data_IF_666854379355
#
_entry.id   IF_666854379355
#
_cell.length_a   1.000
_cell.length_b   1.000
_cell.length_c   1.000
_cell.angle_alpha   90.00
_cell.angle_beta   90.00
_cell.angle_gamma   90.00
#
_symmetry.space_group_name_H-M   'P 1'
#
loop_
_entity.id
_entity.type
_entity.pdbx_description
1 polymer ?
#
# COMPACT_ATOMS: atom_id res chain seq x y z
N UNK A 1 -12.91 -54.18 35.12
CA UNK A 1 -12.73 -52.19 35.18
C UNK A 1 -13.98 -52.37 35.85
N UNK A 2 -13.73 -51.16 36.61
CA UNK A 2 -14.75 -50.38 38.03
C UNK A 2 -15.58 -49.35 37.48
N UNK A 3 -16.84 -49.79 38.14
CA UNK A 3 -17.96 -49.09 37.37
C UNK A 3 -17.87 -47.39 37.18
N UNK A 4 -17.18 -47.21 38.41
CA UNK A 4 -17.04 -45.72 39.27
C UNK A 4 -15.54 -44.87 38.12
N UNK A 5 -14.60 -45.62 37.36
CA UNK A 5 -13.16 -45.12 36.69
C UNK A 5 -14.24 -45.09 35.08
N UNK A 6 -15.22 -45.89 35.10
CA UNK A 6 -15.98 -45.11 33.72
C UNK A 6 -16.62 -43.97 33.54
N UNK A 7 -17.55 -43.86 34.48
CA UNK A 7 -18.42 -42.86 35.07
C UNK A 7 -17.60 -40.79 35.31
N UNK A 8 -16.57 -41.52 35.76
CA UNK A 8 -15.46 -40.41 36.04
C UNK A 8 -14.34 -40.12 34.90
N UNK A 9 -14.39 -41.16 33.59
CA UNK A 9 -14.03 -40.87 32.88
C UNK A 9 -14.78 -39.94 30.98
N UNK A 10 -15.77 -40.38 31.61
CA UNK A 10 -17.07 -39.95 30.68
C UNK A 10 -17.63 -38.37 31.29
N UNK A 11 -17.29 -38.43 32.49
CA UNK A 11 -17.62 -36.67 33.40
C UNK A 11 -16.30 -35.96 32.22
N UNK A 12 -15.16 -36.29 32.62
CA UNK A 12 -14.38 -35.37 32.25
C UNK A 12 -13.96 -35.61 30.09
N UNK A 13 -14.83 -36.25 29.91
CA UNK A 13 -14.84 -36.52 28.22
C UNK A 13 -15.86 -34.93 27.77
N UNK A 14 -17.21 -34.76 28.76
CA UNK A 14 -18.01 -34.15 28.40
C UNK A 14 -17.60 -32.51 28.69
N UNK A 15 -16.54 -32.51 30.03
CA UNK A 15 -15.90 -31.24 30.33
C UNK A 15 -15.32 -30.98 29.63
N UNK A 16 -14.49 -31.85 28.79
CA UNK A 16 -13.27 -31.37 27.86
C UNK A 16 -13.83 -30.71 26.59
N UNK A 17 -15.47 -31.11 25.85
CA UNK A 17 -15.78 -30.92 24.62
C UNK A 17 -16.79 -29.60 25.07
N UNK A 18 -17.17 -28.91 26.29
CA UNK A 18 -17.84 -28.10 26.75
C UNK A 18 -16.57 -26.67 26.41
N UNK A 19 -15.79 -26.88 26.91
CA UNK A 19 -14.73 -26.93 27.31
C UNK A 19 -13.95 -25.83 25.44
N UNK A 20 -13.79 -27.12 24.97
CA UNK A 20 -13.74 -26.74 23.44
C UNK A 20 -15.12 -25.90 22.52
N UNK A 21 -16.03 -26.13 23.20
CA UNK A 21 -17.05 -25.24 22.53
C UNK A 21 -17.24 -24.03 22.82
N UNK A 22 -16.59 -23.95 24.30
CA UNK A 22 -16.69 -22.42 25.20
C UNK A 22 -15.40 -21.71 24.82
N UNK A 23 -14.03 -22.44 24.15
CA UNK A 23 -12.93 -21.65 23.81
C UNK A 23 -12.88 -21.62 22.61
N UNK A 24 -13.32 -22.39 21.37
CA UNK A 24 -13.85 -22.51 20.13
C UNK A 24 -14.18 -21.07 20.31
N UNK A 25 -13.36 -19.90 19.10
CA UNK A 25 -14.17 -19.12 19.09
C UNK A 25 -15.22 -19.38 17.86
N UNK A 26 -17.01 -19.31 18.52
CA UNK A 26 -17.30 -19.39 17.07
C UNK A 26 -16.58 -18.48 16.10
N UNK A 27 -16.36 -19.99 14.80
CA UNK A 27 -15.95 -19.04 13.81
C UNK A 27 -17.23 -18.43 13.28
N UNK A 28 -17.36 -16.94 13.49
CA UNK A 28 -18.32 -16.29 12.78
C UNK A 28 -18.75 -16.73 11.53
N UNK A 29 -19.92 -17.32 11.08
CA UNK A 29 -20.24 -17.60 10.02
C UNK A 29 -20.79 -16.62 9.15
N UNK A 30 -19.33 -16.70 8.18
CA UNK A 30 -19.43 -15.01 7.50
C UNK A 30 -20.68 -15.28 6.77
N UNK A 31 -21.79 -14.34 6.80
CA UNK A 31 -22.63 -13.89 5.50
C UNK A 31 -22.19 -14.00 4.53
N UNK A 32 -22.40 -14.74 3.14
CA UNK A 32 -21.90 -14.77 2.14
C UNK A 32 -22.55 -13.66 1.79
N UNK A 33 -23.74 -12.73 2.44
CA UNK A 33 -24.17 -11.50 1.40
C UNK A 33 -23.00 -10.58 1.38
N UNK A 34 -22.53 -10.34 2.65
CA UNK A 34 -21.57 -9.54 2.59
C UNK A 34 -20.32 -9.74 1.65
N UNK A 35 -20.10 -10.46 1.53
CA UNK A 35 -18.93 -10.92 0.30
C UNK A 35 -19.70 -10.22 -1.06
N UNK A 36 -21.18 -10.35 -1.38
CA UNK A 36 -21.52 -9.90 -2.54
C UNK A 36 -21.51 -8.38 -2.53
N UNK A 37 -22.08 -8.14 -1.36
CA UNK A 37 -22.03 -6.46 -1.55
C UNK A 37 -20.59 -5.52 -1.66
N UNK A 38 -19.87 -6.07 -0.52
CA UNK A 38 -18.64 -5.37 -0.60
C UNK A 38 -17.52 -6.08 -2.43
N UNK A 39 -18.15 -6.96 -2.88
CA UNK A 39 -17.42 -7.03 -4.09
C UNK A 39 -18.11 -6.21 -5.63
N UNK A 40 -19.48 -5.71 -4.94
CA UNK A 40 -20.40 -4.94 -5.88
C UNK A 40 -20.04 -3.51 -5.46
N UNK A 41 -19.35 -3.38 -4.63
CA UNK A 41 -19.06 -1.28 -4.44
C UNK A 41 -17.53 -1.35 -4.89
N UNK A 42 -16.58 -2.57 -4.53
CA UNK A 42 -15.20 -2.49 -5.23
C UNK A 42 -14.95 -1.61 -6.26
N UNK A 43 -15.28 -1.76 -7.15
CA UNK A 43 -14.99 -1.21 -8.45
C UNK A 43 -15.09 0.38 -8.20
N UNK A 44 -16.00 0.64 -7.54
CA UNK A 44 -16.80 2.36 -7.16
C UNK A 44 -15.32 2.56 -5.94
N UNK A 45 -15.54 2.02 -5.07
CA UNK A 45 -14.08 2.25 -4.21
C UNK A 45 -12.89 2.80 -5.23
N UNK A 46 -12.67 1.62 -5.74
CA UNK A 46 -11.35 1.36 -6.41
C UNK A 46 -10.91 3.04 -7.45
N UNK A 47 -11.93 2.91 -8.05
CA UNK A 47 -12.18 4.74 -8.85
C UNK A 47 -12.09 5.98 -8.27
N UNK A 48 -12.07 5.65 -7.01
CA UNK A 48 -12.47 6.96 -5.82
C UNK A 48 -11.31 6.83 -5.46
N UNK A 49 -10.47 5.40 -5.15
CA UNK A 49 -8.88 6.17 -4.60
C UNK A 49 -8.44 6.56 -5.82
N UNK A 50 -8.66 6.12 -6.80
CA UNK A 50 -7.49 6.60 -7.96
C UNK A 50 -8.13 8.05 -8.34
N UNK A 51 -9.40 8.13 -8.19
CA UNK A 51 -9.54 9.91 -8.29
C UNK A 51 -8.82 11.36 -7.37
N UNK A 52 -8.62 10.51 -6.12
CA UNK A 52 -8.41 10.93 -5.10
C UNK A 52 -6.97 10.63 -4.07
N UNK A 53 -6.51 10.09 -4.91
CA UNK A 53 -5.18 9.34 -4.14
C UNK A 53 -4.38 9.48 -5.13
N UNK A 54 -3.03 10.53 -5.63
CA UNK A 54 -1.88 10.61 -6.25
C UNK A 54 -0.79 9.64 -6.57
N UNK A 55 -0.51 9.00 -5.19
CA UNK A 55 0.61 8.15 -5.06
C UNK A 55 0.08 6.80 -5.51
N UNK A 56 -1.16 5.99 -5.23
CA UNK A 56 -1.42 5.19 -6.20
C UNK A 56 -2.13 4.98 -7.12
N UNK A 57 -2.13 6.71 -7.93
CA UNK A 57 -2.62 6.96 -9.66
C UNK A 57 -1.16 6.56 -9.65
N UNK A 58 -0.10 7.13 -9.57
CA UNK A 58 1.24 7.39 -9.67
C UNK A 58 1.77 5.57 -9.94
N UNK A 59 1.30 4.68 -8.81
CA UNK A 59 1.62 3.35 -9.47
C UNK A 59 1.16 2.76 -10.45
N UNK A 60 -0.44 2.85 -10.64
CA UNK A 60 -0.91 2.22 -11.50
C UNK A 60 -0.49 3.10 -12.77
N UNK A 61 -0.46 4.40 -13.42
CA UNK A 61 0.15 4.70 -14.48
C UNK A 61 1.55 4.32 -14.77
N UNK A 62 2.59 4.25 -13.91
CA UNK A 62 3.59 3.36 -14.39
C UNK A 62 3.84 2.31 -14.68
N UNK A 63 3.09 1.32 -13.92
CA UNK A 63 3.04 -0.04 -14.12
C UNK A 63 2.58 -0.43 -15.51
N UNK A 64 1.73 0.55 -16.12
CA UNK A 64 0.65 -0.10 -17.55
C UNK A 64 1.71 0.90 -18.17
N UNK A 65 2.33 2.04 -18.12
CA UNK A 65 2.80 3.00 -18.98
C UNK A 65 1.79 3.72 -19.56
N UNK A 66 1.01 4.10 -18.54
CA UNK A 66 -0.21 4.83 -19.21
C UNK A 66 -0.65 6.02 -18.11
N UNK A 67 0.35 7.37 -18.41
CA UNK A 67 -0.26 8.56 -18.14
C UNK A 67 -1.09 9.34 -18.12
N UNK A 68 -2.35 8.88 -18.62
CA UNK A 68 -3.56 9.37 -18.79
C UNK A 68 -4.46 8.91 -17.82
N UNK A 69 -3.92 7.80 -16.82
CA UNK A 69 -4.26 7.49 -15.14
C UNK A 69 -4.25 8.89 -14.52
N UNK A 70 -3.60 9.45 -14.43
CA UNK A 70 -3.11 10.92 -13.86
C UNK A 70 -4.60 11.66 -14.30
N UNK A 71 -4.84 11.83 -15.39
CA UNK A 71 -5.56 13.23 -15.46
C UNK A 71 -7.09 12.62 -14.97
N UNK A 72 -7.24 11.49 -14.21
CA UNK A 72 -8.69 10.90 -13.89
C UNK A 72 -8.95 12.03 -12.08
N UNK A 73 -7.93 12.63 -11.66
CA UNK A 73 -7.63 13.14 -10.31
C UNK A 73 -8.16 14.44 -10.54
N UNK A 74 -9.00 14.65 -9.43
CA UNK A 74 -9.71 15.70 -9.10
C UNK A 74 -8.78 17.27 -8.69
N UNK A 75 -7.74 17.22 -8.88
CA UNK A 75 -6.99 18.66 -8.71
C UNK A 75 -5.85 18.90 -9.13
N UNK A 76 -5.64 19.88 -9.43
CA UNK A 76 -3.90 20.01 -10.44
C UNK A 76 -3.04 19.33 -9.67
N UNK A 77 -2.49 19.82 -8.20
CA UNK A 77 -2.00 19.35 -7.47
C UNK A 77 -1.34 18.02 -7.43
N UNK A 78 -2.96 17.20 -7.36
CA UNK A 78 -2.68 15.85 -7.56
C UNK A 78 -2.34 15.04 -8.60
N UNK A 79 -2.70 15.63 -9.73
CA UNK A 79 -2.17 15.44 -11.57
C UNK A 79 -0.91 15.62 -11.49
N UNK A 80 -0.48 16.72 -10.94
CA UNK A 80 1.11 17.03 -10.48
C UNK A 80 1.57 15.98 -9.57
N UNK A 81 1.39 15.63 -8.74
CA UNK A 81 1.82 14.59 -7.93
C UNK A 81 2.01 13.14 -8.22
N UNK A 82 1.13 13.01 -9.32
CA UNK A 82 0.93 11.60 -9.82
C UNK A 82 1.62 11.53 -11.43
N UNK A 83 1.77 12.64 -11.81
CA UNK A 83 2.87 13.26 -12.98
C UNK A 83 4.28 12.93 -12.52
N UNK A 84 4.32 13.14 -11.53
CA UNK A 84 6.13 13.06 -10.72
C UNK A 84 6.04 11.76 -10.48
N UNK A 85 5.47 11.28 -9.55
CA UNK A 85 5.79 9.69 -9.27
C UNK A 85 5.92 8.90 -10.21
N UNK A 86 4.73 8.85 -11.78
CA UNK A 86 5.08 8.46 -13.05
C UNK A 86 6.29 8.31 -13.25
N UNK A 87 6.99 10.05 -13.67
CA UNK A 87 8.01 9.96 -13.89
C UNK A 87 9.09 9.73 -13.42
N UNK A 88 9.77 9.39 -12.04
CA UNK A 88 10.19 9.08 -11.23
C UNK A 88 10.30 7.54 -11.58
N UNK A 89 9.53 6.74 -11.42
CA UNK A 89 9.17 5.21 -11.48
C UNK A 89 9.58 4.64 -13.12
N UNK A 90 9.27 5.62 -13.80
CA UNK A 90 9.84 5.59 -15.49
C UNK A 90 11.42 5.23 -15.77
N UNK A 91 11.80 6.48 -15.11
CA UNK A 91 13.51 6.52 -14.69
C UNK A 91 13.97 5.70 -14.27
N UNK A 92 12.94 4.95 -12.85
CA UNK A 92 13.99 3.83 -12.12
C UNK A 92 13.76 2.67 -13.38
N UNK A 93 12.71 2.35 -13.72
CA UNK A 93 12.23 1.12 -14.45
C UNK A 93 13.65 1.42 -15.74
N UNK A 94 13.49 2.16 -16.36
CA UNK A 94 14.61 2.77 -17.66
C UNK A 94 16.27 2.23 -16.71
N UNK A 95 16.53 2.76 -15.63
CA UNK A 95 17.54 2.13 -15.01
C UNK A 95 18.04 0.87 -15.00
N UNK A 96 16.75 0.01 -14.42
CA UNK A 96 16.78 -1.42 -14.00
C UNK A 96 16.99 -2.33 -15.63
N UNK A 97 16.21 -1.80 -16.50
CA UNK A 97 16.57 -2.44 -17.83
C UNK A 97 17.28 -2.06 -18.52
N UNK A 98 18.67 -0.97 -18.38
CA UNK A 98 19.33 -0.19 -18.96
C UNK A 98 19.31 0.59 -20.13
N UNK A 99 18.05 1.01 -19.92
CA UNK A 99 16.97 1.32 -21.50
C UNK A 99 17.14 3.18 -21.15
N UNK A 100 17.91 3.72 -20.93
CA UNK A 100 17.37 5.20 -20.21
C UNK A 100 17.35 5.53 -22.09
N UNK A 101 17.73 5.37 -23.18
CA UNK A 101 17.69 6.03 -24.73
C UNK A 101 15.84 6.28 -25.00
N UNK A 102 15.13 5.41 -23.96
CA UNK A 102 13.63 5.85 -24.18
C UNK A 102 13.41 6.78 -23.81
N UNK A 103 13.70 7.42 -22.83
CA UNK A 103 13.14 8.72 -21.95
C UNK A 103 13.79 10.12 -22.78
N UNK A 104 12.84 10.96 -22.49
CA UNK A 104 13.45 12.14 -23.36
C UNK A 104 13.67 13.11 -21.81
N UNK A 105 14.73 14.08 -22.84
CA UNK A 105 15.46 14.95 -22.34
C UNK A 105 16.05 14.75 -20.62
N UNK A 106 15.43 15.63 -19.52
CA UNK A 106 16.22 15.64 -18.51
C UNK A 106 16.24 13.99 -17.58
N UNK A 107 15.63 13.29 -17.93
CA UNK A 107 15.24 12.42 -17.62
C UNK A 107 15.99 11.22 -18.24
N UNK A 108 16.10 11.10 -19.16
CA UNK A 108 17.65 10.32 -19.82
C UNK A 108 18.59 10.62 -18.75
N UNK A 109 19.08 11.95 -19.09
CA UNK A 109 20.19 12.34 -17.93
C UNK A 109 20.56 12.17 -16.93
N UNK A 110 19.29 11.97 -16.15
CA UNK A 110 19.01 11.17 -14.56
C UNK A 110 19.67 9.80 -14.69
N UNK A 111 18.88 8.95 -15.92
CA UNK A 111 19.07 7.18 -15.92
C UNK A 111 20.20 6.85 -15.98
N UNK A 112 21.08 7.85 -17.28
CA UNK A 112 22.25 7.90 -17.38
C UNK A 112 23.49 8.09 -16.21
N UNK A 113 23.20 9.16 -15.57
CA UNK A 113 23.68 9.37 -14.16
C UNK A 113 23.81 8.21 -13.48
N UNK A 114 22.69 7.47 -13.62
CA UNK A 114 22.25 6.16 -12.19
C UNK A 114 23.07 5.58 -12.58
N UNK A 115 22.97 4.96 -14.12
CA UNK A 115 23.85 4.07 -14.87
C UNK A 115 25.46 4.04 -14.55
N UNK A 116 25.85 4.90 -14.56
CA UNK A 116 27.49 5.20 -14.77
C UNK A 116 28.05 5.51 -13.64
N UNK A 117 26.78 5.56 -12.34
CA UNK A 117 27.21 5.62 -10.82
C UNK A 117 27.79 6.97 -10.84
N UNK A 118 27.53 8.16 -11.55
CA UNK A 118 28.38 9.56 -11.17
C UNK A 118 27.06 10.40 -11.34
N UNK A 119 26.94 11.69 -10.84
CA UNK A 119 26.57 12.22 -11.27
C UNK A 119 26.91 13.67 -11.66
N UNK A 120 27.64 13.75 -12.22
CA UNK A 120 28.67 15.22 -12.83
C UNK A 120 27.93 15.76 -13.80
N UNK A 121 26.72 15.38 -14.82
CA UNK A 121 26.23 15.40 -15.71
C UNK A 121 25.13 16.22 -15.59
N UNK A 122 24.92 16.26 -14.40
CA UNK A 122 23.54 16.64 -13.82
C UNK A 122 23.91 18.24 -13.14
N UNK A 123 23.13 19.41 -12.88
CA UNK A 123 22.63 20.20 -12.22
C UNK A 123 21.22 20.31 -11.08
N UNK A 124 21.76 21.38 -10.95
CA UNK A 124 20.78 22.17 -9.56
C UNK A 124 20.02 20.73 -8.46
N UNK A 125 18.93 20.75 -8.45
CA UNK A 125 17.86 19.44 -7.83
C UNK A 125 18.25 17.94 -8.19
N UNK A 126 18.61 18.10 -9.47
CA UNK A 126 18.77 16.37 -10.25
C UNK A 126 20.13 16.16 -10.03
N UNK A 127 21.22 16.79 -9.62
CA UNK A 127 22.68 16.83 -9.27
C UNK A 127 22.49 16.34 -7.75
N UNK A 128 21.56 17.16 -7.14
CA UNK A 128 21.56 16.57 -5.47
C UNK A 128 20.81 15.51 -5.31
N UNK A 129 19.89 14.78 -5.89
CA UNK A 129 18.67 14.09 -6.02
C UNK A 129 19.61 12.57 -6.28
N UNK A 130 20.05 12.75 -7.81
CA UNK A 130 21.12 11.75 -8.08
C UNK A 130 22.54 11.30 -7.02
N UNK A 131 22.74 12.20 -6.53
CA UNK A 131 23.84 12.23 -5.25
C UNK A 131 23.56 11.89 -3.73
N UNK A 132 22.72 12.03 -3.63
CA UNK A 132 21.62 11.85 -2.25
C UNK A 132 21.07 10.12 -2.70
N UNK A 133 21.08 9.68 -3.66
CA UNK A 133 20.40 8.15 -3.80
C UNK A 133 21.56 7.16 -3.94
N UNK A 134 22.92 7.47 -4.48
CA UNK A 134 23.82 6.83 -5.09
C UNK A 134 24.53 6.43 -3.58
N UNK A 135 25.14 7.45 -2.82
CA UNK A 135 25.28 8.08 -1.59
C UNK A 135 24.64 7.69 -0.45
N UNK A 136 23.55 7.45 -0.60
CA UNK A 136 22.64 7.38 0.91
C UNK A 136 22.65 8.59 1.72
N UNK A 137 23.24 9.52 1.63
CA UNK A 137 23.31 10.38 2.88
C UNK A 137 22.73 11.73 2.70
N UNK A 138 21.45 12.03 3.38
CA UNK A 138 20.74 12.97 3.73
C UNK A 138 21.32 14.27 3.92
N UNK A 139 22.26 14.28 4.56
CA UNK A 139 23.13 15.43 4.20
C UNK A 139 23.13 16.13 2.84
N UNK A 140 22.64 15.63 1.36
CA UNK A 140 22.78 15.93 0.18
C UNK A 140 20.84 16.01 -0.20
N UNK A 141 20.42 16.25 0.82
CA UNK A 141 18.63 16.02 0.52
C UNK A 141 18.48 17.87 0.51
N UNK A 142 17.76 18.27 -0.65
CA UNK A 142 17.66 19.45 -1.39
C UNK A 142 16.77 20.10 -0.27
N UNK A 143 17.08 21.56 -0.47
CA UNK A 143 16.64 22.46 1.01
C UNK A 143 15.04 22.37 0.72
N UNK A 144 14.33 22.11 -0.90
CA UNK A 144 13.14 22.44 -0.92
C UNK A 144 12.35 20.93 -0.92
N UNK A 145 12.89 19.83 -0.79
CA UNK A 145 12.39 18.56 0.14
C UNK A 145 12.68 18.33 1.34
N UNK A 146 11.41 17.79 2.23
CA UNK A 146 11.47 17.79 3.35
C UNK A 146 12.50 16.15 3.36
N UNK A 147 12.99 15.85 4.38
CA UNK A 147 13.95 14.97 4.99
C UNK A 147 13.32 13.37 4.97
N UNK A 148 11.74 13.60 4.68
CA UNK A 148 10.79 12.25 5.31
C UNK A 148 11.05 11.90 3.77
N UNK A 149 10.40 13.08 2.59
CA UNK A 149 10.54 12.58 1.11
C UNK A 149 11.78 11.94 0.77
N UNK A 150 13.33 12.49 1.28
CA UNK A 150 14.39 11.96 0.45
C UNK A 150 14.71 10.73 0.90
N UNK A 151 14.35 10.42 2.35
CA UNK A 151 14.68 9.00 2.98
C UNK A 151 13.57 7.84 1.91
N UNK A 152 12.28 8.13 1.73
CA UNK A 152 11.28 7.53 0.94
C UNK A 152 11.84 7.32 -0.34
N UNK A 153 12.83 8.43 -1.13
CA UNK A 153 12.90 8.22 -2.53
C UNK A 153 14.24 7.30 -2.55
N UNK A 154 15.12 7.19 -1.48
CA UNK A 154 16.48 6.84 -0.90
C UNK A 154 15.60 4.93 -0.55
N UNK A 155 14.64 5.17 0.07
CA UNK A 155 14.01 3.36 0.06
C UNK A 155 13.73 3.03 -1.14
N UNK A 156 12.76 3.48 -1.93
CA UNK A 156 12.39 3.48 -3.10
C UNK A 156 13.12 2.51 -4.14
N UNK A 157 14.28 3.88 -4.65
CA UNK A 157 15.09 3.39 -5.53
C UNK A 157 16.34 1.86 -4.86
N UNK A 158 16.59 2.21 -3.49
CA UNK A 158 17.56 0.87 -3.38
C UNK A 158 16.53 -0.25 -3.27
N UNK A 159 15.19 -0.55 -3.02
CA UNK A 159 14.29 -1.07 -2.75
C UNK A 159 14.07 -1.74 -4.43
N UNK A 160 13.89 -0.95 -5.33
CA UNK A 160 13.58 -2.04 -6.45
C UNK A 160 15.20 -1.66 -6.99
N UNK A 161 16.22 -0.94 -6.74
CA UNK A 161 17.75 -1.62 -7.32
C UNK A 161 18.12 -3.07 -7.07
N UNK A 162 17.76 -3.28 -6.05
CA UNK A 162 18.03 -4.88 -5.17
C UNK A 162 17.14 -5.66 -4.84
N UNK A 163 15.82 -5.51 -5.53
CA UNK A 163 14.67 -5.99 -5.49
C UNK A 163 14.56 -6.54 -4.19
N UNK A 164 14.60 -5.73 -3.14
CA UNK A 164 14.35 -6.03 -1.57
C UNK A 164 13.48 -5.51 -0.89
N UNK A 165 12.37 -6.11 -0.74
CA UNK A 165 10.81 -5.27 0.04
C UNK A 165 11.11 -4.72 0.78
N UNK A 166 12.22 -5.38 1.58
CA UNK A 166 12.48 -4.69 3.27
C UNK A 166 12.77 -3.52 3.15
N UNK A 167 13.60 -2.69 2.10
CA UNK A 167 13.91 -1.64 1.92
C UNK A 167 12.72 -0.93 2.13
N UNK A 168 11.12 -1.12 1.36
CA UNK A 168 10.26 -0.55 1.68
C UNK A 168 9.20 -0.29 2.76
N UNK A 169 9.96 -1.18 3.56
CA UNK A 169 9.37 -1.22 5.09
C UNK A 169 10.29 0.07 6.12
N UNK A 170 10.95 0.94 5.55
CA UNK A 170 11.25 1.87 6.07
C UNK A 170 10.82 2.77 5.90
N UNK A 171 9.76 3.11 4.95
CA UNK A 171 8.73 4.03 4.55
C UNK A 171 7.99 4.18 5.79
N UNK A 172 7.70 5.52 6.26
CA UNK A 172 6.86 5.53 7.17
C UNK A 172 5.41 6.02 6.85
N UNK A 173 4.70 6.12 5.38
CA UNK A 173 3.72 6.56 5.34
C UNK A 173 3.06 5.19 4.53
N UNK A 174 2.00 4.76 5.15
CA UNK A 174 1.45 3.41 4.67
C UNK A 174 1.29 3.79 3.01
N UNK A 175 0.70 4.55 2.40
CA UNK A 175 0.47 4.99 0.76
C UNK A 175 1.76 4.46 -0.03
N UNK A 176 2.79 5.01 0.48
CA UNK A 176 3.82 5.10 -0.08
C UNK A 176 5.05 4.16 0.02
N UNK A 177 4.91 3.37 1.28
CA UNK A 177 5.35 1.99 1.47
C UNK A 177 4.50 0.99 0.58
N UNK A 178 3.25 1.00 0.40
CA UNK A 178 2.42 -0.07 -0.25
C UNK A 178 2.92 0.15 -1.96
N UNK A 179 2.79 1.80 -2.16
CA UNK A 179 3.52 1.93 -3.77
C UNK A 179 5.13 1.21 -3.78
N UNK A 180 5.69 1.56 -3.04
CA UNK A 180 7.22 0.86 -3.30
C UNK A 180 7.31 -0.75 -3.27
N UNK A 181 6.76 -1.40 -2.94
CA UNK A 181 6.32 -2.85 -2.64
C UNK A 181 5.63 -3.27 -3.99
N UNK A 182 4.37 -2.47 -4.40
CA UNK A 182 4.23 -2.50 -5.76
C UNK A 182 4.98 -2.25 -6.97
N UNK A 183 5.77 -1.79 -6.72
CA UNK A 183 7.03 -1.23 -7.66
C UNK A 183 8.15 -2.35 -8.12
N UNK A 184 8.51 -2.92 -6.44
CA UNK A 184 9.93 -4.04 -6.41
C UNK A 184 9.16 -5.23 -6.85
N UNK A 185 7.71 -5.09 -6.93
CA UNK A 185 6.81 -6.80 -6.90
C UNK A 185 6.86 -6.65 -8.34
N UNK A 186 6.64 -5.36 -9.49
CA UNK A 186 5.83 -5.06 -10.86
C UNK A 186 4.38 -5.25 -10.51
N UNK A 187 3.54 -4.98 -9.45
CA UNK A 187 2.39 -5.13 -9.14
C UNK A 187 1.61 -4.50 -8.33
N UNK A 188 0.75 -3.37 -8.70
CA UNK A 188 -0.01 -2.51 -7.89
C UNK A 188 -1.15 -3.18 -7.47
N UNK A 189 -1.58 -4.39 -7.74
CA UNK A 189 -2.92 -4.77 -7.16
C UNK A 189 -2.76 -4.42 -5.51
N UNK A 190 -2.56 -3.61 -4.90
CA UNK A 190 -2.21 -3.30 -3.60
C UNK A 190 -3.85 -2.09 -3.52
N UNK A 191 -3.81 -1.75 -4.66
CA UNK A 191 -4.88 -0.81 -4.79
C UNK A 191 -6.30 -2.03 -4.23
N UNK A 192 -6.06 -2.96 -4.92
CA UNK A 192 -7.42 -3.85 -4.71
C UNK A 192 -7.77 -3.90 -3.48
N UNK A 193 -7.02 -4.36 -2.69
CA UNK A 193 -6.87 -5.21 -1.10
C UNK A 193 -7.24 -3.44 -0.53
N UNK A 194 -6.65 -2.42 -1.01
CA UNK A 194 -7.09 -1.19 0.29
C UNK A 194 -8.56 -0.66 -0.38
N UNK A 195 -9.20 -0.95 -1.69
CA UNK A 195 -10.35 -0.64 -1.98
C UNK A 195 -11.56 -1.95 -0.96
N UNK A 196 -11.11 -2.48 -1.59
CA UNK A 196 -11.71 -3.92 -0.64
C UNK A 196 -12.25 -3.70 0.67
N UNK A 197 -10.79 -3.18 1.30
CA UNK A 197 -10.68 -2.92 3.02
C UNK A 197 -11.84 -1.62 3.51
N UNK A 198 -12.07 -0.67 2.36
CA UNK A 198 -12.33 0.34 2.70
C UNK A 198 -13.99 0.13 2.24
N UNK A 199 -13.98 -0.60 1.52
CA UNK A 199 -15.81 -0.85 1.38
C UNK A 199 -15.99 -1.79 2.59
N UNK A 200 -15.09 -2.77 2.75
CA UNK A 200 -15.82 -3.55 4.14
C UNK A 200 -15.82 -2.41 5.35
N UNK A 201 -14.80 -1.57 5.50
CA UNK A 201 -15.03 -0.72 6.36
C UNK A 201 -16.19 0.43 6.40
N UNK A 202 -16.74 0.34 5.02
CA UNK A 202 -17.67 1.42 4.74
C UNK A 202 -19.00 1.01 5.05
N UNK A 203 -18.98 -0.79 4.72
CA UNK A 203 -20.29 -1.44 5.43
C UNK A 203 -20.42 -1.21 6.46
N UNK A 204 -19.59 -1.99 7.29
CA UNK A 204 -19.22 -1.91 9.09
C UNK A 204 -19.70 -0.71 9.70
N UNK A 205 -19.49 0.57 9.01
CA UNK A 205 -20.25 1.79 9.61
C UNK A 205 -21.59 2.02 9.33
N UNK A 206 -22.16 1.16 8.27
CA UNK A 206 -23.56 1.65 7.43
C UNK A 206 -24.07 0.74 8.24
N UNK A 207 -23.95 -0.49 8.61
CA UNK A 207 -24.12 -1.90 9.51
C UNK A 207 -24.43 -1.21 10.69
N UNK A 208 -23.22 -0.72 10.85
CA UNK A 208 -22.84 -0.60 12.36
C UNK A 208 -22.73 -1.87 13.53
N UNK A 209 -21.85 -2.65 12.34
CA UNK A 209 -21.48 -4.00 12.41
C UNK A 209 -19.78 -4.24 12.98
N UNK A 210 -19.44 -4.22 13.77
CA UNK A 210 -18.01 -4.38 14.28
C UNK A 210 -17.38 -5.77 14.03
N UNK A 211 -17.94 -7.02 13.72
CA UNK A 211 -17.56 -7.83 13.21
C UNK A 211 -17.35 -7.72 11.29
N UNK A 212 -17.63 -7.20 10.98
CA UNK A 212 -17.00 -6.59 9.71
C UNK A 212 -15.79 -6.41 9.64
N UNK A 213 -15.28 -5.39 10.34
CA UNK A 213 -13.83 -4.74 11.26
C UNK A 213 -12.81 -6.08 10.75
N UNK A 214 -13.20 -7.29 11.34
CA UNK A 214 -12.54 -8.34 11.41
C UNK A 214 -11.60 -8.86 10.12
N UNK A 215 -12.29 -7.92 8.65
CA UNK A 215 -11.91 -8.76 7.69
C UNK A 215 -11.33 -7.37 6.93
N UNK A 216 -10.85 -6.68 7.15
CA UNK A 216 -9.93 -5.47 6.83
C UNK A 216 -8.43 -6.33 7.13
N UNK A 217 -7.76 -6.44 5.97
CA UNK A 217 -6.12 -6.87 5.81
C UNK A 217 -5.69 -5.82 6.84
N UNK A 218 -5.63 -4.78 6.16
CA UNK A 218 -4.72 -3.53 6.48
C UNK A 218 -5.13 -3.31 7.92
N UNK A 219 -4.10 -3.42 8.96
CA UNK A 219 -4.23 -2.86 10.43
C UNK A 219 -4.36 -1.29 10.50
N UNK A 220 -4.15 -0.63 9.92
CA UNK A 220 -4.11 1.26 9.55
C UNK A 220 -5.99 1.36 9.80
N UNK A 221 -6.27 0.30 8.58
CA UNK A 221 -7.98 0.76 8.28
C UNK A 221 -8.70 0.36 9.27
N UNK A 222 -8.22 -1.12 10.02
CA UNK A 222 -9.07 -1.90 10.60
C UNK A 222 -9.10 -1.39 12.39
N UNK A 223 -7.89 -0.78 12.31
CA UNK A 223 -8.14 -0.05 13.96
C UNK A 223 -8.88 1.05 13.85
N UNK A 224 -9.34 1.77 12.83
CA UNK A 224 -9.98 3.16 12.46
C UNK A 224 -11.31 2.40 12.43
N UNK A 225 -11.47 1.07 12.17
CA UNK A 225 -12.99 0.54 11.85
C UNK A 225 -13.52 0.25 13.05
N UNK A 226 -12.77 -0.10 13.58
CA UNK A 226 -12.51 -0.31 15.63
C UNK A 226 -13.15 0.85 16.55
N UNK A 227 -12.34 2.03 16.32
CA UNK A 227 -11.91 3.32 17.19
C UNK A 227 -13.59 4.52 16.37
N UNK A 228 -14.52 3.98 15.61
CA UNK A 228 -14.93 4.71 15.47
C UNK A 228 -16.27 4.66 16.60
N UNK A 229 -16.62 6.24 17.08
CA UNK A 229 -17.85 6.63 17.76
C UNK A 229 -19.07 6.17 16.64
N UNK A 230 -20.33 5.21 17.22
CA UNK A 230 -20.98 5.26 16.38
C UNK A 230 -21.36 6.49 16.51
N UNK A 231 -21.24 7.76 15.57
CA UNK A 231 -21.69 8.85 15.70
C UNK A 231 -23.46 8.83 15.37
N UNK A 232 -24.75 9.31 16.54
CA UNK A 232 -25.26 9.50 16.48
C UNK A 232 -25.97 9.46 15.07
N UNK A 233 -26.94 9.21 14.69
CA UNK A 233 -27.44 9.43 13.44
C UNK A 233 -28.51 10.88 13.64
N UNK A 234 -27.81 11.94 12.69
CA UNK A 234 -28.63 12.99 12.41
C UNK A 234 -29.89 12.65 11.23
N UNK A 235 -30.94 12.26 12.16
CA UNK A 235 -32.27 12.45 11.76
C UNK A 235 -32.59 13.69 10.86
#
# INVERSE_FOLDING_TARGET
>A
MNKKNIIIGVFILIILILIIFLFFPKQLSIDPGIDIVVNNSYLEMKDSILSENSILAGCVAATNNNISICEKLTTEEKITSCKNDYRFYSILTSYLDNKCDSLQQNDRFVCEALNSQTCDTLSGIEKSMCQLVLTKNLDMCPQEINVSTCQTIISEFWAMKNNDINECNKIQRLYAKEQCKAFVLRDCSVINEIAKDLSYYELASTTKNDAICSRIKFDVIRNQCYLRPYAEARI
#
